data_IF_292995647865
#
_entry.id   IF_292995647865
#
_cell.length_a   1.000
_cell.length_b   1.000
_cell.length_c   1.000
_cell.angle_alpha   90.00
_cell.angle_beta   90.00
_cell.angle_gamma   90.00
#
_symmetry.space_group_name_H-M   'P 1'
#
loop_
_entity.id
_entity.type
_entity.pdbx_description
1 polymer ?
#
# COMPACT_ATOMS: atom_id res chain seq x y z
N UNK A 1 30.12 -0.27 -29.17
CA UNK A 1 28.42 0.40 -28.58
C UNK A 1 28.61 1.14 -27.37
N UNK A 2 28.87 2.09 -27.23
CA UNK A 2 29.21 3.13 -26.25
C UNK A 2 27.79 3.32 -25.23
N UNK A 3 27.90 2.81 -24.07
CA UNK A 3 27.03 3.09 -22.94
C UNK A 3 26.46 4.39 -23.46
N UNK A 4 25.22 4.83 -23.09
CA UNK A 4 24.86 6.46 -22.88
C UNK A 4 25.48 6.88 -21.73
N UNK A 5 26.52 7.91 -21.60
CA UNK A 5 26.76 8.52 -20.39
C UNK A 5 25.28 9.24 -19.58
N UNK A 6 25.80 8.64 -18.20
CA UNK A 6 24.81 9.18 -17.14
C UNK A 6 24.70 10.73 -17.52
N UNK A 7 23.59 11.11 -17.87
CA UNK A 7 23.19 12.57 -17.94
C UNK A 7 23.24 13.33 -16.68
N UNK A 8 23.20 14.44 -16.16
CA UNK A 8 23.12 15.36 -15.10
C UNK A 8 22.03 15.55 -14.61
N UNK A 9 20.88 14.74 -15.10
CA UNK A 9 19.26 14.74 -15.03
C UNK A 9 19.35 13.29 -14.19
N UNK A 10 20.15 12.10 -14.85
CA UNK A 10 19.61 11.16 -13.95
C UNK A 10 20.38 11.26 -12.85
N UNK A 11 21.80 11.71 -12.43
CA UNK A 11 22.31 11.98 -11.32
C UNK A 11 21.16 12.67 -10.32
N UNK A 12 20.78 13.84 -10.95
CA UNK A 12 19.59 14.49 -9.61
C UNK A 12 18.63 14.06 -9.35
N UNK A 13 17.54 12.70 -10.71
CA UNK A 13 16.99 11.85 -10.44
C UNK A 13 17.08 10.74 -9.08
N UNK A 14 18.72 10.33 -9.34
CA UNK A 14 18.77 9.42 -7.90
C UNK A 14 19.01 9.79 -6.99
N UNK A 15 19.40 11.45 -6.68
CA UNK A 15 20.03 12.08 -5.61
C UNK A 15 18.20 11.88 -4.60
N UNK A 16 17.38 12.72 -5.83
CA UNK A 16 16.19 13.22 -5.38
C UNK A 16 15.32 11.71 -4.66
N UNK A 17 15.54 10.67 -5.53
CA UNK A 17 15.19 9.17 -5.33
C UNK A 17 15.28 8.64 -3.77
N UNK A 18 17.17 8.96 -3.52
CA UNK A 18 17.32 8.50 -2.26
C UNK A 18 17.10 9.85 -1.80
N UNK A 19 16.85 10.58 -1.55
CA UNK A 19 16.36 11.68 -0.10
C UNK A 19 15.19 11.54 -0.06
N UNK A 20 13.89 11.06 -1.13
CA UNK A 20 12.38 10.47 -0.83
C UNK A 20 12.51 9.21 -0.41
N UNK A 21 13.02 8.37 -0.17
CA UNK A 21 13.71 6.89 0.37
C UNK A 21 13.73 7.08 1.96
N UNK A 22 14.30 8.81 2.23
CA UNK A 22 14.73 8.48 3.87
C UNK A 22 13.23 8.51 4.71
N UNK A 23 13.69 7.73 5.52
CA UNK A 23 12.64 7.91 6.86
C UNK A 23 12.34 8.76 7.50
N UNK A 24 11.18 9.77 7.57
CA UNK A 24 10.58 10.28 7.98
C UNK A 24 10.28 10.36 9.49
N UNK A 25 12.06 11.07 10.25
CA UNK A 25 12.08 11.26 11.61
C UNK A 25 10.43 11.27 12.57
N UNK A 26 10.58 10.33 13.42
CA UNK A 26 9.37 10.11 14.83
C UNK A 26 8.22 8.98 14.35
N UNK A 27 8.37 7.92 13.44
CA UNK A 27 7.30 7.05 13.33
C UNK A 27 7.54 5.84 13.27
N UNK A 28 7.45 4.98 14.56
CA UNK A 28 7.53 3.88 15.04
C UNK A 28 5.85 3.24 14.55
N UNK A 29 6.02 2.24 14.16
CA UNK A 29 4.92 1.47 13.74
C UNK A 29 4.45 0.61 14.91
N UNK A 30 2.99 1.05 15.12
CA UNK A 30 2.00 0.70 16.54
C UNK A 30 1.81 -0.76 16.76
N UNK A 31 2.27 -1.97 15.55
CA UNK A 31 1.84 -3.15 15.97
C UNK A 31 3.00 -4.09 14.96
N UNK A 32 4.21 -3.83 15.01
CA UNK A 32 5.09 -5.36 14.11
C UNK A 32 4.19 -6.24 14.34
N UNK A 33 3.94 -6.66 12.59
CA UNK A 33 3.20 -7.83 11.97
C UNK A 33 4.60 -8.96 12.29
N UNK A 34 4.38 -9.52 13.34
CA UNK A 34 5.44 -11.30 13.15
C UNK A 34 5.29 -11.72 11.53
N UNK A 35 6.49 -11.80 11.45
CA UNK A 35 6.85 -12.28 9.70
C UNK A 35 6.39 -13.92 9.74
N UNK A 36 6.55 -14.82 10.40
CA UNK A 36 6.00 -15.79 10.79
C UNK A 36 4.29 -16.34 10.37
N UNK A 37 3.57 -15.28 11.42
CA UNK A 37 2.43 -15.31 11.12
C UNK A 37 1.89 -14.45 9.85
N UNK A 38 2.17 -13.17 9.67
CA UNK A 38 2.05 -13.23 8.00
C UNK A 38 2.22 -14.34 7.44
N UNK A 39 3.60 -14.90 7.54
CA UNK A 39 3.60 -16.05 5.84
C UNK A 39 2.48 -17.27 6.77
N UNK A 40 2.24 -17.45 7.91
CA UNK A 40 1.05 -18.48 7.70
C UNK A 40 -0.44 -17.73 7.19
N UNK A 41 -0.34 -16.52 7.41
CA UNK A 41 -1.93 -16.74 6.91
C UNK A 41 -1.95 -16.11 5.38
N UNK A 42 -0.81 -15.68 4.87
CA UNK A 42 -0.93 -14.96 3.45
C UNK A 42 -0.84 -15.99 2.88
N UNK A 43 -1.42 -15.83 1.23
CA UNK A 43 -2.10 -16.77 0.31
C UNK A 43 -1.61 -15.98 -1.51
N UNK A 44 -0.99 -16.92 -2.37
CA UNK A 44 -0.74 -16.27 -3.46
C UNK A 44 -1.82 -15.51 -4.14
N UNK A 45 -1.19 -14.59 -4.26
CA UNK A 45 -2.52 -13.44 -4.89
C UNK A 45 -3.00 -12.61 -3.69
N UNK A 46 -2.74 -12.67 -2.81
CA UNK A 46 -2.72 -11.55 -1.72
C UNK A 46 -2.35 -10.51 -1.91
N UNK A 47 -2.38 -9.18 -1.45
CA UNK A 47 -1.92 -7.56 -1.65
C UNK A 47 -1.50 -7.63 -0.30
N UNK A 48 -0.38 -7.16 0.11
CA UNK A 48 -0.22 -6.61 1.08
C UNK A 48 0.01 -5.22 1.35
N UNK A 49 -1.00 -4.75 2.16
CA UNK A 49 -0.89 -3.04 2.05
C UNK A 49 0.34 -2.24 3.62
N UNK A 50 1.37 -1.22 3.20
CA UNK A 50 2.09 -1.34 3.88
C UNK A 50 1.67 0.27 4.21
N UNK A 51 2.02 0.58 5.44
CA UNK A 51 1.79 1.75 6.10
C UNK A 51 3.58 2.71 6.04
N UNK A 52 4.08 3.19 4.99
CA UNK A 52 5.47 3.37 4.48
C UNK A 52 6.22 4.46 5.90
N UNK A 53 6.78 4.68 6.16
CA UNK A 53 7.61 5.82 6.84
C UNK A 53 8.26 6.30 6.03
N UNK A 54 8.60 6.57 4.48
CA UNK A 54 9.33 7.62 3.97
C UNK A 54 8.83 8.83 3.59
N UNK A 55 9.19 9.93 3.15
CA UNK A 55 8.91 11.38 2.78
C UNK A 55 7.72 11.06 1.49
N UNK A 56 8.13 10.41 0.87
CA UNK A 56 7.01 9.75 -0.25
C UNK A 56 5.60 9.20 0.41
N UNK A 57 5.90 8.44 1.59
CA UNK A 57 4.85 7.73 2.17
C UNK A 57 4.10 8.84 2.63
N UNK A 58 4.23 9.44 3.60
CA UNK A 58 3.67 10.75 3.71
C UNK A 58 2.56 12.07 3.09
N UNK A 59 3.23 11.75 1.90
CA UNK A 59 2.73 12.41 0.97
C UNK A 59 1.40 11.33 0.03
N UNK A 60 1.86 10.64 0.18
CA UNK A 60 0.77 9.38 -0.46
C UNK A 60 -0.25 9.38 0.59
N UNK A 61 0.06 9.35 1.33
CA UNK A 61 -0.71 9.33 2.40
C UNK A 61 -2.16 11.16 3.10
N UNK A 62 -1.26 11.63 2.30
CA UNK A 62 -1.86 12.89 2.44
C UNK A 62 -3.18 12.87 1.47
N UNK A 63 -2.39 13.01 -0.62
CA UNK A 63 -3.07 12.63 -1.51
C UNK A 63 -4.04 11.60 -1.11
N UNK A 64 -3.86 10.66 -0.49
CA UNK A 64 -5.22 9.40 -0.93
C UNK A 64 -5.85 9.59 0.08
N UNK A 65 -5.72 10.10 1.35
CA UNK A 65 -6.59 10.01 2.66
C UNK A 65 -6.78 8.68 3.46
N UNK A 66 -5.72 7.86 2.98
CA UNK A 66 -5.21 6.35 3.87
C UNK A 66 -3.94 6.57 4.82
N UNK A 67 -3.67 5.70 5.52
CA UNK A 67 -2.82 5.25 6.38
C UNK A 67 -1.93 4.45 5.32
N UNK A 68 -2.35 3.79 4.20
CA UNK A 68 -1.48 2.60 3.56
C UNK A 68 -1.04 3.81 2.11
N UNK A 69 0.37 3.26 2.37
CA UNK A 69 1.34 4.22 1.53
C UNK A 69 1.83 3.72 -0.03
N UNK A 70 1.87 2.72 0.59
CA UNK A 70 2.47 1.03 -0.58
C UNK A 70 1.96 -0.02 -0.61
N UNK A 71 1.82 -1.12 -1.53
CA UNK A 71 1.64 -2.03 -1.44
C UNK A 71 2.21 -3.43 -2.01
N UNK A 72 2.32 -4.50 -1.37
CA UNK A 72 3.21 -5.51 -2.43
C UNK A 72 2.65 -6.77 -2.69
N UNK A 73 2.62 -7.47 -3.68
CA UNK A 73 1.80 -9.04 -3.47
C UNK A 73 2.49 -9.89 -3.29
N UNK A 74 1.83 -10.69 -2.58
CA UNK A 74 2.61 -11.96 -2.30
C UNK A 74 1.98 -12.95 -3.11
N UNK A 75 3.71 -14.01 -3.50
CA UNK A 75 3.50 -14.87 -4.55
C UNK A 75 3.64 -16.07 -3.85
N UNK A 76 3.34 -16.09 -2.57
CA UNK A 76 4.39 -17.60 -2.03
C UNK A 76 5.36 -18.10 -2.08
N UNK A 77 5.37 -19.42 -3.01
CA UNK A 77 6.66 -19.75 -3.30
C UNK A 77 7.46 -20.37 -4.68
N UNK A 78 6.53 -19.63 -5.31
CA UNK A 78 7.14 -18.99 -6.84
C UNK A 78 7.85 -18.68 -7.21
N UNK A 79 8.58 -18.45 -6.32
CA UNK A 79 10.17 -17.79 -6.35
C UNK A 79 11.42 -19.13 -6.29
N UNK A 80 12.33 -19.26 -6.74
CA UNK A 80 12.99 -20.27 -6.30
C UNK A 80 14.35 -19.89 -5.15
N UNK A 81 14.28 -20.99 -3.75
CA UNK A 81 15.15 -20.61 -2.96
C UNK A 81 16.52 -19.89 -3.09
N UNK A 82 17.00 -19.23 -2.33
CA UNK A 82 18.39 -18.58 -2.72
C UNK A 82 19.50 -19.55 -2.39
N UNK A 83 20.38 -19.89 -3.17
CA UNK A 83 21.52 -20.99 -2.73
C UNK A 83 21.99 -20.24 -1.88
N UNK A 84 22.16 -19.20 -1.38
CA UNK A 84 22.86 -18.32 -0.44
C UNK A 84 22.46 -18.63 1.18
N UNK A 85 21.57 -19.18 1.47
CA UNK A 85 20.28 -19.22 2.40
C UNK A 85 19.65 -18.24 2.86
N UNK A 86 19.88 -17.29 2.53
CA UNK A 86 19.02 -15.98 2.87
C UNK A 86 17.79 -16.31 2.58
N UNK A 87 16.75 -15.71 3.09
CA UNK A 87 15.24 -15.65 3.00
C UNK A 87 14.45 -15.66 1.72
N UNK A 88 13.88 -16.29 1.53
CA UNK A 88 13.19 -16.57 -0.21
C UNK A 88 12.19 -15.45 -0.21
N UNK A 89 12.59 -15.23 -1.03
CA UNK A 89 11.65 -13.81 -1.88
C UNK A 89 10.49 -13.90 -2.12
N UNK A 90 9.24 -13.55 -1.06
CA UNK A 90 7.97 -14.20 -1.39
C UNK A 90 6.58 -12.66 -2.14
N UNK A 91 7.18 -11.30 -1.48
CA UNK A 91 6.70 -10.10 -2.10
C UNK A 91 7.21 -9.49 -3.13
N UNK A 92 6.64 -9.16 -4.38
CA UNK A 92 6.82 -8.28 -5.45
C UNK A 92 6.06 -7.33 -5.66
N UNK A 93 7.22 -5.84 -5.58
CA UNK A 93 6.86 -4.75 -5.67
C UNK A 93 7.42 -3.95 -6.14
N UNK A 94 7.02 -2.59 -6.40
CA UNK A 94 8.21 -1.55 -7.54
C UNK A 94 8.16 -0.66 -6.36
N UNK A 95 9.43 -0.10 -6.66
CA UNK A 95 9.70 0.84 -5.46
C UNK A 95 10.73 2.03 -6.50
N UNK A 96 10.69 2.98 -6.44
CA UNK A 96 11.61 4.17 -6.64
C UNK A 96 12.86 4.13 -6.40
N UNK A 97 13.71 3.36 -7.97
CA UNK A 97 15.16 3.75 -8.18
C UNK A 97 15.74 1.85 -8.28
N UNK A 98 14.54 1.14 -7.01
CA UNK A 98 15.01 -0.38 -7.70
C UNK A 98 13.94 -0.96 -8.90
N UNK A 99 13.05 -0.21 -8.62
CA UNK A 99 11.97 -0.73 -9.84
C UNK A 99 11.43 -2.01 -9.52
N UNK A 100 10.29 -2.96 -10.29
CA UNK A 100 10.04 -4.35 -9.83
C UNK A 100 11.17 -5.17 -9.33
N UNK A 101 11.00 -5.76 -8.02
CA UNK A 101 12.29 -5.98 -7.60
C UNK A 101 10.74 -7.28 -6.54
N UNK A 102 11.61 -8.32 -6.46
CA UNK A 102 11.26 -9.78 -5.21
C UNK A 102 11.61 -8.85 -3.67
N UNK A 103 11.02 -9.40 -2.82
CA UNK A 103 11.80 -9.17 -1.25
C UNK A 103 11.34 -10.00 -0.24
N UNK A 104 12.22 -10.29 0.68
CA UNK A 104 11.79 -11.36 1.61
C UNK A 104 10.44 -10.55 2.83
N UNK A 105 9.93 -11.42 3.02
CA UNK A 105 8.77 -10.84 4.34
C UNK A 105 8.93 -9.98 5.53
N UNK A 106 10.50 -10.46 6.20
CA UNK A 106 10.98 -9.65 6.66
C UNK A 106 10.86 -8.37 6.53
N UNK A 107 11.64 -7.86 5.15
CA UNK A 107 11.52 -5.95 4.86
C UNK A 107 10.39 -5.60 5.52
N UNK A 108 9.52 -6.09 5.80
CA UNK A 108 8.14 -5.34 6.10
C UNK A 108 7.78 -5.96 7.82
N UNK A 109 9.08 -6.84 8.59
CA UNK A 109 8.49 -7.06 10.05
C UNK A 109 8.14 -5.93 10.86
N UNK A 110 8.67 -4.65 10.94
CA UNK A 110 8.79 -3.72 11.56
C UNK A 110 7.45 -2.44 11.01
N UNK A 111 6.82 -3.37 10.32
CA UNK A 111 5.69 -1.92 9.61
C UNK A 111 4.60 -2.87 10.25
N UNK A 112 3.52 -1.30 10.26
CA UNK A 112 1.86 -1.77 10.44
C UNK A 112 1.49 -2.33 8.61
N UNK A 113 0.82 -3.53 8.58
CA UNK A 113 0.59 -4.04 7.34
C UNK A 113 -0.93 -4.89 7.31
N UNK A 114 -1.76 -4.68 6.40
CA UNK A 114 -3.00 -5.42 6.13
C UNK A 114 -2.92 -6.56 5.00
N UNK A 115 -3.72 -7.47 5.10
CA UNK A 115 -3.75 -7.95 4.22
C UNK A 115 -5.09 -8.13 3.52
N UNK A 116 -5.28 -7.92 2.14
CA UNK A 116 -6.38 -8.01 1.11
C UNK A 116 -6.37 -9.24 0.03
N UNK A 117 -6.88 -9.81 0.52
CA UNK A 117 -7.27 -10.88 -0.09
C UNK A 117 -8.49 -10.60 -1.28
N UNK A 118 -8.35 -11.43 -2.27
CA UNK A 118 -9.49 -11.42 -3.61
C UNK A 118 -10.34 -12.17 -2.88
N UNK A 119 -11.60 -12.15 -3.40
CA UNK A 119 -12.75 -12.81 -3.28
C UNK A 119 -13.12 -13.87 -4.09
N UNK A 120 -13.35 -15.01 -4.18
CA UNK A 120 -13.93 -15.79 -5.05
C UNK A 120 -12.86 -15.95 -6.49
N UNK A 121 -11.55 -15.52 -6.52
CA UNK A 121 -10.45 -16.05 -7.02
C UNK A 121 -10.20 -17.86 -7.47
N UNK A 122 -10.53 -17.29 -9.01
CA UNK A 122 -10.23 -19.13 -9.38
C UNK A 122 -9.03 -19.49 -9.26
N UNK A 123 -8.52 -20.87 -8.93
CA UNK A 123 -6.90 -21.27 -8.80
C UNK A 123 -6.24 -20.80 -10.15
N UNK A 124 -6.68 -20.78 -11.21
CA UNK A 124 -5.83 -20.56 -12.59
C UNK A 124 -5.72 -19.29 -13.40
N UNK A 125 -6.87 -18.07 -12.00
CA UNK A 125 -6.15 -16.84 -12.39
C UNK A 125 -5.15 -16.16 -11.42
N UNK A 126 -5.68 -16.78 -10.91
CA UNK A 126 -4.29 -17.11 -9.41
C UNK A 126 -3.23 -16.98 -9.98
N UNK A 127 -2.95 -17.93 -10.76
CA UNK A 127 -2.05 -18.49 -11.07
C UNK A 127 -1.72 -17.41 -12.82
N UNK A 128 -2.51 -17.07 -13.28
CA UNK A 128 -1.75 -15.78 -13.84
C UNK A 128 -1.37 -14.64 -13.35
N UNK A 129 -2.16 -14.18 -12.60
CA UNK A 129 -1.91 -12.88 -11.60
C UNK A 129 0.10 -12.82 -10.94
N UNK A 130 0.24 -14.25 -10.74
CA UNK A 130 1.45 -14.62 -9.93
C UNK A 130 2.22 -14.40 -11.11
N UNK A 131 1.87 -15.11 -12.38
CA UNK A 131 2.80 -15.43 -13.31
C UNK A 131 2.94 -14.43 -14.19
N UNK A 132 2.12 -13.08 -13.93
CA UNK A 132 2.50 -11.83 -14.46
C UNK A 132 3.19 -10.90 -13.79
N UNK A 133 2.50 -11.28 -12.63
CA UNK A 133 4.03 -9.75 -11.59
C UNK A 133 5.53 -10.71 -11.20
N UNK A 134 5.35 -11.98 -11.71
CA UNK A 134 6.59 -12.72 -11.80
C UNK A 134 7.44 -12.43 -12.93
N UNK A 135 6.81 -11.82 -14.33
CA UNK A 135 7.27 -11.68 -15.68
C UNK A 135 7.62 -10.28 -15.16
N UNK A 136 7.21 -9.42 -14.38
CA UNK A 136 7.22 -7.95 -14.77
C UNK A 136 9.01 -8.00 -13.98
N UNK A 137 9.30 -8.43 -12.95
CA UNK A 137 10.75 -8.75 -12.60
C UNK A 137 11.68 -8.18 -13.49
N UNK A 138 12.51 -6.62 -12.71
CA UNK A 138 13.64 -6.26 -13.52
C UNK A 138 13.12 -5.10 -14.03
N UNK A 139 11.66 -4.93 -14.40
CA UNK A 139 11.52 -3.76 -14.86
C UNK A 139 11.67 -2.23 -14.10
N UNK A 140 12.39 -1.20 -15.43
CA UNK A 140 12.88 -0.10 -14.39
C UNK A 140 11.82 0.17 -14.85
N UNK A 141 11.57 1.38 -13.76
CA UNK A 141 10.76 2.82 -14.42
C UNK A 141 11.58 3.81 -14.42
N UNK A 142 11.18 4.68 -15.80
CA UNK A 142 12.40 6.06 -15.82
C UNK A 142 11.90 7.42 -14.82
N UNK A 143 12.91 7.47 -13.93
CA UNK A 143 12.71 8.69 -13.34
C UNK A 143 12.49 9.95 -14.24
N UNK A 144 12.79 9.91 -15.21
CA UNK A 144 12.75 11.01 -16.18
C UNK A 144 11.66 12.64 -15.53
N UNK A 145 10.87 12.64 -15.55
CA UNK A 145 9.82 13.50 -14.51
C UNK A 145 10.12 13.83 -13.05
N UNK A 146 11.49 13.95 -13.11
CA UNK A 146 11.97 14.64 -11.76
C UNK A 146 11.36 15.73 -11.38
N UNK A 147 10.84 16.74 -11.64
CA UNK A 147 9.65 18.06 -11.62
C UNK A 147 8.42 17.39 -10.47
N UNK A 148 7.91 16.14 -10.78
CA UNK A 148 6.53 15.55 -10.28
C UNK A 148 7.47 14.62 -9.06
N UNK A 149 8.39 14.39 -8.88
CA UNK A 149 8.86 14.00 -7.54
C UNK A 149 9.08 15.28 -6.34
N UNK A 150 9.90 16.57 -7.20
CA UNK A 150 9.52 17.83 -6.13
C UNK A 150 8.62 18.35 -5.64
N UNK A 151 7.21 17.81 -6.06
CA UNK A 151 5.91 17.97 -5.24
C UNK A 151 5.73 17.16 -4.09
N UNK A 152 6.60 16.20 -3.95
CA UNK A 152 6.33 15.33 -2.83
C UNK A 152 7.08 15.89 -1.62
N UNK A 153 8.09 16.92 -1.91
CA UNK A 153 9.10 17.17 -0.98
C UNK A 153 8.17 18.47 -0.31
N UNK A 154 6.88 18.86 -0.51
CA UNK A 154 6.26 19.70 0.08
C UNK A 154 4.80 19.19 0.67
N UNK A 155 5.18 17.77 2.20
CA UNK A 155 4.33 17.14 2.47
C UNK A 155 3.11 17.39 2.43
N UNK A 156 2.40 18.20 2.05
CA UNK A 156 1.30 18.89 2.50
C UNK A 156 0.70 20.26 1.82
N UNK A 157 0.93 20.14 0.19
CA UNK A 157 0.59 21.17 -0.67
C UNK A 157 -1.43 21.96 -0.34
N UNK A 158 -1.38 23.01 0.14
CA UNK A 158 -2.72 23.57 0.44
C UNK A 158 -3.89 23.38 -0.65
N UNK A 159 -3.87 22.09 -0.92
CA UNK A 159 -4.99 21.22 -1.70
C UNK A 159 -6.35 20.99 -1.82
N UNK A 160 -7.39 21.44 -1.93
CA UNK A 160 -8.74 21.47 -2.15
C UNK A 160 -8.56 19.93 -1.87
N UNK A 161 -9.51 19.06 -1.07
CA UNK A 161 -9.72 17.45 -1.42
C UNK A 161 -10.04 17.08 -2.64
N UNK A 162 -10.86 17.89 -3.16
CA UNK A 162 -11.86 17.50 -4.61
C UNK A 162 -10.26 16.99 -5.21
N UNK A 163 -9.00 17.88 -5.36
CA UNK A 163 -8.32 17.92 -6.31
C UNK A 163 -6.47 17.18 -6.09
N UNK A 164 -7.01 16.68 -4.66
CA UNK A 164 -6.04 15.92 -4.59
C UNK A 164 -5.46 14.68 -4.94
N UNK A 165 -6.59 13.68 -5.15
CA UNK A 165 -6.32 12.61 -6.11
C UNK A 165 -6.11 13.07 -7.46
N UNK A 166 -6.67 14.21 -7.90
CA UNK A 166 -6.02 14.53 -9.51
C UNK A 166 -5.01 14.85 -9.57
N UNK A 167 -4.09 15.13 -8.51
CA UNK A 167 -2.59 15.98 -8.43
C UNK A 167 -2.04 14.25 -8.64
N UNK A 168 -2.04 13.09 -8.33
CA UNK A 168 -2.15 12.11 -8.37
C UNK A 168 -1.81 11.48 -9.91
N UNK A 169 -3.59 12.07 -10.99
CA UNK A 169 -2.76 11.84 -12.26
C UNK A 169 -2.29 13.20 -13.15
N UNK A 170 -1.96 14.32 -12.55
CA UNK A 170 -1.39 15.42 -13.31
C UNK A 170 0.08 15.13 -12.83
N UNK A 171 0.33 14.66 -14.21
CA UNK A 171 2.16 14.60 -14.08
C UNK A 171 2.07 13.35 -15.30
N UNK A 172 1.97 14.05 -16.77
CA UNK A 172 2.16 13.90 -18.37
C UNK A 172 3.15 12.89 -18.27
N UNK A 173 3.48 11.62 -17.71
CA UNK A 173 4.67 10.89 -18.37
C UNK A 173 5.41 9.89 -17.14
N UNK A 174 5.06 9.25 -16.52
CA UNK A 174 5.49 8.37 -15.82
C UNK A 174 6.41 8.88 -14.70
N UNK A 175 6.86 9.10 -13.72
CA UNK A 175 7.07 8.15 -12.80
C UNK A 175 6.77 8.04 -10.97
N UNK A 176 5.44 9.26 -11.04
CA UNK A 176 4.67 9.48 -9.50
C UNK A 176 3.20 9.10 -9.36
N UNK A 177 3.12 8.00 -10.42
CA UNK A 177 1.76 6.58 -10.58
C UNK A 177 1.78 5.94 -9.11
N UNK A 178 0.87 5.68 -8.24
CA UNK A 178 1.21 5.00 -6.89
C UNK A 178 1.73 3.65 -7.91
N UNK A 179 3.50 2.97 -8.19
CA UNK A 179 3.57 2.19 -8.95
C UNK A 179 3.47 0.90 -8.42
N UNK A 180 3.61 0.86 -7.49
CA UNK A 180 3.59 -0.49 -6.33
C UNK A 180 1.92 -1.02 -6.72
N UNK A 181 0.81 -0.03 -6.25
CA UNK A 181 -0.82 0.13 -7.17
C UNK A 181 -1.13 -0.57 -8.31
N UNK A 182 -0.30 0.08 -9.04
CA UNK A 182 -0.49 -0.01 -10.57
C UNK A 182 -0.39 -0.89 -10.91
N UNK A 183 0.76 -1.88 -11.08
CA UNK A 183 1.29 -2.97 -11.47
C UNK A 183 0.71 -3.55 -10.92
N UNK A 184 0.02 -3.66 -9.01
CA UNK A 184 -0.69 -4.92 -9.20
C UNK A 184 -2.34 -4.75 -10.01
N UNK A 185 -3.06 -3.52 -9.99
CA UNK A 185 -4.08 -3.20 -11.05
C UNK A 185 -4.07 -4.13 -12.10
N UNK A 186 -3.22 -3.54 -12.89
CA UNK A 186 -2.40 -4.34 -14.07
C UNK A 186 -2.84 -5.67 -13.91
N UNK A 187 -2.09 -6.16 -13.31
CA UNK A 187 -2.24 -7.68 -13.46
C UNK A 187 -3.42 -8.14 -13.00
N UNK A 188 -4.15 -7.28 -11.79
CA UNK A 188 -6.09 -8.21 -12.14
C UNK A 188 -6.76 -7.99 -13.09
N UNK A 189 -6.48 -6.68 -13.68
CA UNK A 189 -7.15 -6.31 -15.09
C UNK A 189 -7.05 -7.13 -15.98
N UNK A 190 -5.82 -7.75 -16.10
CA UNK A 190 -6.00 -9.30 -17.13
C UNK A 190 -6.82 -10.18 -17.24
N UNK A 191 -7.01 -10.23 -15.61
CA UNK A 191 -8.31 -11.54 -15.59
C UNK A 191 -9.78 -11.38 -15.37
N UNK A 192 -9.57 -9.56 -15.66
CA UNK A 192 -10.92 -8.32 -15.43
C UNK A 192 -10.99 -8.55 -14.31
N UNK A 193 -10.40 -8.72 -13.29
CA UNK A 193 -11.16 -8.80 -11.80
C UNK A 193 -11.25 -7.24 -11.25
N UNK A 194 -12.83 -7.08 -10.67
CA UNK A 194 -12.64 -5.59 -10.40
C UNK A 194 -12.17 -5.38 -8.77
N UNK A 195 -11.71 -4.09 -8.98
CA UNK A 195 -10.96 -3.34 -7.97
C UNK A 195 -11.70 -2.63 -7.47
N UNK A 196 -12.58 -2.03 -7.79
CA UNK A 196 -13.45 -0.90 -7.34
C UNK A 196 -14.83 -1.40 -7.93
N UNK A 197 -15.80 -0.85 -7.26
CA UNK A 197 -17.55 -0.57 -7.11
C UNK A 197 -18.04 -0.18 -8.36
N UNK A 198 -19.17 -1.09 -8.47
CA UNK A 198 -19.72 -0.52 -9.93
C UNK A 198 -20.26 1.18 -10.05
N UNK A 199 -20.75 1.67 -10.66
CA UNK A 199 -21.33 3.02 -10.75
C UNK A 199 -22.87 2.68 -11.07
N UNK A 200 -22.92 2.18 -11.74
CA UNK A 200 -24.60 1.43 -11.93
C UNK A 200 -24.96 0.67 -10.71
N UNK A 201 -26.46 1.22 -10.10
CA UNK A 201 -26.58 0.94 -9.06
C UNK A 201 -28.11 -0.33 -9.35
N UNK A 202 -27.18 -1.53 -9.33
CA UNK A 202 -27.68 -2.74 -9.47
C UNK A 202 -28.28 -3.42 -8.27
N UNK A 203 -29.65 -3.85 -7.54
CA UNK A 203 -29.80 -4.96 -6.46
C UNK A 203 -28.36 -5.88 -6.74
N UNK A 204 -28.42 -5.66 -4.88
CA UNK A 204 -27.35 -6.74 -4.57
C UNK A 204 -25.65 -6.51 -5.17
N UNK A 205 -25.37 -5.47 -5.85
CA UNK A 205 -23.61 -4.98 -6.02
C UNK A 205 -23.99 -3.64 -5.62
N UNK A 206 -22.22 -3.66 -4.80
CA UNK A 206 -21.98 -2.33 -3.99
C UNK A 206 -21.84 -1.59 -5.36
N UNK A 207 -22.34 -0.34 -5.14
CA UNK A 207 -22.32 0.80 -6.34
C UNK A 207 -22.26 1.89 -5.43
N UNK A 208 -21.18 2.70 -6.13
CA UNK A 208 -20.89 4.91 -5.38
C UNK A 208 -22.49 5.32 -5.59
N UNK A 209 -22.25 5.69 -3.98
CA UNK A 209 -23.78 6.25 -3.54
C UNK A 209 -23.44 7.82 -3.97
N UNK A 210 -22.47 8.31 -3.99
CA UNK A 210 -22.57 9.36 -3.66
C UNK A 210 -21.96 10.14 -5.63
N UNK A 211 -22.29 11.48 -5.80
CA UNK A 211 -21.80 11.44 -7.10
C UNK A 211 -20.32 12.10 -7.32
N UNK A 212 -19.70 12.30 -6.17
CA UNK A 212 -18.10 12.47 -6.20
C UNK A 212 -17.85 11.25 -6.40
N UNK A 213 -17.86 9.68 -5.44
CA UNK A 213 -17.64 8.98 -5.65
C UNK A 213 -17.97 8.27 -7.15
N UNK A 214 -18.95 8.76 -7.83
CA UNK A 214 -19.23 7.95 -9.01
C UNK A 214 -17.94 8.53 -10.36
N UNK A 215 -17.84 10.10 -10.09
CA UNK A 215 -17.15 11.00 -10.71
C UNK A 215 -15.68 10.18 -10.77
N UNK A 216 -15.35 9.76 -9.51
CA UNK A 216 -13.55 9.54 -9.25
C UNK A 216 -14.00 7.92 -9.72
N UNK A 217 -14.59 7.06 -9.21
CA UNK A 217 -15.19 5.67 -9.89
C UNK A 217 -14.47 5.59 -11.80
N UNK A 218 -15.38 6.70 -12.08
CA UNK A 218 -15.28 7.14 -13.79
C UNK A 218 -13.92 7.60 -14.10
N UNK A 219 -13.50 8.62 -12.96
CA UNK A 219 -11.26 8.76 -13.36
C UNK A 219 -10.52 7.50 -13.50
N UNK A 220 -10.87 7.03 -12.19
CA UNK A 220 -9.96 5.62 -12.05
C UNK A 220 -10.31 4.69 -13.31
N UNK A 221 -10.45 4.21 -14.03
CA UNK A 221 -11.05 3.72 -14.98
C UNK A 221 -9.57 2.86 -15.65
N UNK A 222 -7.91 3.52 -15.77
CA UNK A 222 -6.87 3.71 -16.19
C UNK A 222 -6.34 3.09 -15.16
N UNK A 223 -5.56 2.18 -15.00
CA UNK A 223 -4.92 1.24 -13.69
C UNK A 223 -4.10 1.93 -12.91
N UNK A 224 -3.19 3.40 -13.94
CA UNK A 224 -2.40 3.80 -13.57
C UNK A 224 -2.83 4.92 -12.27
N UNK A 225 -4.19 5.04 -11.76
CA UNK A 225 -4.94 5.95 -10.76
C UNK A 225 -5.39 4.78 -9.47
N UNK A 226 -4.75 4.12 -9.81
CA UNK A 226 -5.35 3.27 -8.60
C UNK A 226 -4.47 2.98 -7.29
N UNK A 227 -4.57 3.31 -6.23
CA UNK A 227 -3.65 3.60 -5.29
C UNK A 227 -3.87 2.45 -3.96
N UNK A 228 -3.21 2.41 -2.74
CA UNK A 228 -3.15 1.14 -1.99
C UNK A 228 -4.72 1.04 -1.32
N UNK A 229 -5.23 2.20 -1.12
CA UNK A 229 -6.45 2.44 -0.17
C UNK A 229 -7.59 2.03 -1.18
N UNK A 230 -7.47 1.55 -2.82
CA UNK A 230 -8.33 1.31 -3.46
C UNK A 230 -8.55 -0.17 -2.72
N UNK A 231 -7.64 -0.53 -2.77
CA UNK A 231 -7.71 -2.50 -2.72
C UNK A 231 -8.51 -2.55 -1.12
N UNK A 232 -8.03 -1.88 -0.33
CA UNK A 232 -8.43 -1.51 0.99
C UNK A 232 -10.46 -1.68 1.36
N UNK A 233 -10.46 -0.39 0.58
CA UNK A 233 -11.70 -0.34 0.58
C UNK A 233 -12.67 -1.00 -0.81
N UNK A 234 -12.06 -1.96 -1.50
CA UNK A 234 -12.56 -2.64 -2.62
C UNK A 234 -13.82 -3.65 -1.80
N UNK A 235 -15.46 -3.86 -2.50
CA UNK A 235 -15.73 -4.78 -1.66
C UNK A 235 -15.56 -5.70 -2.28
N UNK A 236 -14.62 -6.43 -2.86
CA UNK A 236 -14.28 -7.73 -4.05
C UNK A 236 -13.20 -8.16 -3.22
N UNK A 237 -12.27 -7.19 -2.19
CA UNK A 237 -11.36 -7.62 -1.18
C UNK A 237 -11.92 -7.63 -0.12
N UNK A 238 -11.43 -9.31 0.63
CA UNK A 238 -11.48 -9.53 2.00
C UNK A 238 -10.40 -9.04 2.71
N UNK A 239 -10.67 -8.32 4.00
CA UNK A 239 -9.27 -7.79 4.82
C UNK A 239 -8.98 -9.35 5.82
N UNK A 240 -7.77 -9.57 5.85
CA UNK A 240 -7.81 -10.84 6.36
C UNK A 240 -6.57 -10.32 7.73
N UNK A 241 -6.93 -10.41 9.02
CA UNK A 241 -6.63 -10.25 10.79
C UNK A 241 -6.05 -11.43 11.12
N UNK A 242 -4.67 -11.99 11.18
CA UNK A 242 -3.89 -12.78 11.31
C UNK A 242 -4.66 -13.47 12.11
N UNK A 243 -4.81 -12.10 13.44
CA UNK A 243 -4.91 -12.81 14.89
C UNK A 243 -6.41 -13.42 15.12
N UNK A 244 -7.47 -12.86 13.98
CA UNK A 244 -8.46 -13.76 13.86
C UNK A 244 -8.93 -14.97 13.14
N UNK A 245 -8.32 -15.16 12.23
CA UNK A 245 -7.94 -16.41 11.91
C UNK A 245 -7.17 -17.31 12.37
N UNK A 246 -6.56 -17.27 13.74
CA UNK A 246 -6.30 -18.11 14.56
C UNK A 246 -7.05 -17.75 16.29
N UNK A 247 -7.96 -17.74 15.82
CA UNK A 247 -9.31 -18.47 17.09
C UNK A 247 -9.05 -17.12 18.46
N UNK A 248 -8.63 -16.03 18.15
CA UNK A 248 -9.56 -14.85 19.18
C UNK A 248 -10.36 -14.75 19.99
N UNK A 249 -9.76 -15.10 20.96
CA UNK A 249 -11.01 -15.13 22.47
C UNK A 249 -11.04 -13.71 22.91
N UNK A 250 -11.85 -12.85 22.80
CA UNK A 250 -11.61 -11.45 23.57
C UNK A 250 -11.46 -11.41 25.23
N UNK A 251 -11.80 -12.89 25.54
CA UNK A 251 -12.15 -13.22 27.50
C UNK A 251 -11.12 -13.54 27.83
N UNK A 252 -10.22 -13.50 26.68
CA UNK A 252 -8.63 -13.76 27.48
C UNK A 252 -7.79 -12.41 27.57
N UNK A 253 -8.28 -11.57 27.17
CA UNK A 253 -7.61 -10.52 27.31
C UNK A 253 -7.50 -9.59 28.72
N UNK A 254 -6.36 -9.45 29.29
CA UNK A 254 -6.33 -8.54 30.13
C UNK A 254 -6.42 -6.88 30.11
N UNK A 255 -7.41 -6.67 30.93
CA UNK A 255 -7.37 -5.47 30.93
C UNK A 255 -6.51 -4.51 32.18
N UNK A 256 -5.73 -3.64 32.25
CA UNK A 256 -5.56 -2.77 32.97
C UNK A 256 -6.70 -1.98 33.73
N UNK A 257 -7.15 -2.33 35.20
CA UNK A 257 -8.15 -1.77 35.30
C UNK A 257 -7.28 -0.85 36.75
N UNK A 258 -6.29 -0.62 36.43
CA UNK A 258 -5.58 0.52 37.21
C UNK A 258 -5.70 1.89 36.57
N UNK A 259 -5.76 1.74 35.23
CA UNK A 259 -5.75 2.93 34.17
C UNK A 259 -7.41 3.36 34.69
N UNK A 260 -8.33 3.01 34.68
CA UNK A 260 -9.88 3.41 35.26
C UNK A 260 -9.72 4.16 37.07
N UNK A 261 -8.82 3.87 37.91
CA UNK A 261 -8.56 4.33 38.87
C UNK A 261 -8.31 5.63 39.18
N UNK A 262 -7.12 5.51 37.74
CA UNK A 262 -6.56 7.50 37.73
C UNK A 262 -7.33 8.48 36.92
N UNK A 263 -8.38 7.31 35.81
CA UNK A 263 -9.21 8.41 35.18
C UNK A 263 -10.87 8.89 36.17
N UNK A 264 -10.80 7.95 37.08
CA UNK A 264 -12.15 8.30 37.85
C UNK A 264 -11.34 9.48 39.16
N UNK A 265 -9.97 9.08 39.64
CA UNK A 265 -9.34 10.49 40.56
C UNK A 265 -8.84 11.37 40.08
N UNK A 266 -8.38 11.56 38.85
CA UNK A 266 -8.38 13.24 37.79
C UNK A 266 -9.91 13.74 37.27
N UNK A 267 -11.16 13.32 37.71
CA UNK A 267 -12.29 14.01 37.19
C UNK A 267 -12.96 14.35 38.69
N UNK A 268 -12.95 13.69 39.79
CA UNK A 268 -12.59 13.79 41.71
C UNK A 268 -12.00 14.84 41.95
N UNK A 269 -10.46 14.84 41.68
CA UNK A 269 -9.70 16.30 41.69
C UNK A 269 -9.92 17.43 40.92
N UNK A 270 -10.59 17.20 39.73
CA UNK A 270 -11.09 18.53 39.17
C UNK A 270 -12.52 19.30 39.33
N UNK A 271 -13.44 18.29 40.07
CA UNK A 271 -14.58 19.04 40.58
C UNK A 271 -14.00 19.73 42.26
N UNK A 272 -12.93 19.35 42.45
CA UNK A 272 -12.35 19.98 44.04
C UNK A 272 -11.97 21.36 43.98
N UNK A 273 -11.38 21.47 43.26
CA UNK A 273 -10.93 22.43 43.09
C UNK A 273 -11.21 24.43 42.72
N UNK A 274 -12.92 24.20 42.95
CA UNK A 274 -13.63 25.12 42.16
C UNK A 274 -14.48 25.44 43.61
N UNK A 275 -13.85 25.49 44.18
CA UNK A 275 -14.57 26.41 45.83
C UNK A 275 -13.74 26.73 46.69
#
# INVERSE_FOLDING_TARGET
MTEPGDTLLDRLGRWLAGRLQEESSGYEPYTPSDAETLRRTLEPGDILLIEGNQKISAAIKYLTQSTWSHAAFYVGDALPAPEDGSERPRLIEVTIGEGCVAVPLSRYRTYNTRICRASGLAPEDRDKVVAFMIGRLGLKYDLKNIFDMLRFFLPTPPVPVRWRRRMLAFGSGDPTRAICSTLIAEAYGQIRYPILPEITRAPGRASAQSNYSRKEILHIRHHSLYTPRDFDLSPYFRIVKPTLEYGFDYRQMVWDDKASTDAAGARDGAIASDT
#
